data_IF_351934701534
#
_entry.id   IF_351934701534
#
_cell.length_a   1.000
_cell.length_b   1.000
_cell.length_c   1.000
_cell.angle_alpha   90.00
_cell.angle_beta   90.00
_cell.angle_gamma   90.00
#
_symmetry.space_group_name_H-M   'P 1'
#
loop_
_entity.id
_entity.type
_entity.pdbx_description
1 polymer ?
#
# COMPACT_ATOMS: atom_id res chain seq x y z
N UNK A 1 -8.66 13.33 -32.66
CA UNK A 1 -9.26 12.47 -33.30
C UNK A 1 -9.28 11.49 -34.11
N UNK A 2 -8.30 11.81 -35.33
CA UNK A 2 -8.29 10.84 -36.56
C UNK A 2 -7.26 10.31 -36.47
N UNK A 3 -6.10 10.38 -35.67
CA UNK A 3 -5.12 9.54 -35.31
C UNK A 3 -5.51 7.61 -34.62
N UNK A 4 -6.25 8.20 -33.89
CA UNK A 4 -7.06 6.87 -33.22
C UNK A 4 -8.04 5.91 -34.76
N UNK A 5 -8.46 6.65 -35.92
CA UNK A 5 -9.14 5.80 -36.67
C UNK A 5 -8.18 5.68 -38.09
N UNK A 6 -6.84 5.97 -38.03
CA UNK A 6 -6.09 5.41 -38.89
C UNK A 6 -5.39 4.10 -39.57
N UNK A 7 -6.36 3.15 -38.95
CA UNK A 7 -6.36 1.67 -38.93
C UNK A 7 -7.94 1.14 -40.08
N UNK A 8 -7.84 0.08 -40.41
CA UNK A 8 -9.27 -0.61 -41.03
C UNK A 8 -9.95 -0.57 -39.82
N UNK A 9 -10.50 0.05 -38.94
CA UNK A 9 -10.78 0.96 -37.64
C UNK A 9 -11.78 -0.50 -36.92
N UNK A 10 -13.00 -0.43 -37.70
CA UNK A 10 -13.94 -1.46 -37.00
C UNK A 10 -14.45 -3.04 -37.78
N UNK A 11 -13.48 -3.76 -38.08
CA UNK A 11 -13.18 -4.78 -38.65
C UNK A 11 -13.07 -5.75 -37.26
N UNK A 12 -12.25 -5.11 -36.61
CA UNK A 12 -12.24 -5.66 -35.03
C UNK A 12 -13.58 -6.00 -34.22
N UNK A 13 -14.47 -4.94 -34.49
CA UNK A 13 -15.66 -4.81 -33.75
C UNK A 13 -16.86 -5.34 -34.58
N UNK A 14 -16.37 -6.24 -35.18
CA UNK A 14 -17.67 -6.84 -36.28
C UNK A 14 -18.17 -7.94 -35.80
N UNK A 15 -19.41 -8.52 -35.41
CA UNK A 15 -19.87 -9.52 -34.83
C UNK A 15 -20.15 -10.70 -35.83
N UNK A 16 -20.06 -10.06 -37.03
CA UNK A 16 -20.71 -10.77 -38.35
C UNK A 16 -19.93 -11.63 -38.51
N UNK A 17 -18.80 -11.29 -38.76
CA UNK A 17 -17.23 -11.40 -39.52
C UNK A 17 -17.04 -13.15 -39.18
N UNK A 18 -16.76 -14.04 -40.25
CA UNK A 18 -16.53 -15.66 -40.44
C UNK A 18 -15.62 -16.18 -39.05
N UNK A 19 -14.23 -15.11 -39.53
CA UNK A 19 -12.85 -15.39 -38.52
C UNK A 19 -12.63 -14.86 -36.66
N UNK A 20 -14.18 -13.82 -36.67
CA UNK A 20 -14.14 -13.76 -35.55
C UNK A 20 -15.78 -14.23 -34.75
N UNK A 21 -16.00 -15.39 -35.00
CA UNK A 21 -17.56 -16.12 -35.04
C UNK A 21 -16.84 -17.27 -33.70
N UNK A 22 -17.78 -16.37 -32.59
CA UNK A 22 -17.24 -17.65 -31.61
C UNK A 22 -16.17 -16.85 -30.97
N UNK A 23 -15.58 -15.91 -30.99
CA UNK A 23 -14.44 -14.87 -29.89
C UNK A 23 -15.62 -14.53 -29.08
N UNK A 24 -15.71 -15.08 -27.97
CA UNK A 24 -16.26 -14.07 -26.94
C UNK A 24 -15.10 -13.14 -26.14
N UNK A 25 -15.62 -11.67 -26.15
CA UNK A 25 -14.67 -10.19 -25.95
C UNK A 25 -15.26 -9.93 -24.29
N UNK A 26 -14.32 -10.10 -23.43
CA UNK A 26 -14.46 -10.01 -22.12
C UNK A 26 -13.42 -8.75 -21.52
N UNK A 27 -13.22 -8.25 -22.33
CA UNK A 27 -12.23 -6.31 -22.09
C UNK A 27 -13.17 -5.97 -21.45
N UNK A 28 -13.26 -5.28 -20.52
CA UNK A 28 -13.88 -3.85 -19.41
C UNK A 28 -13.05 -2.83 -19.58
N UNK A 29 -13.54 -2.07 -18.41
CA UNK A 29 -12.22 -1.17 -18.22
C UNK A 29 -11.73 -1.27 -17.35
N UNK A 30 -10.45 -0.96 -17.11
CA UNK A 30 -9.97 -1.17 -15.85
C UNK A 30 -10.26 -1.08 -14.42
N UNK A 31 -11.75 -0.30 -14.29
CA UNK A 31 -12.35 -0.72 -12.74
C UNK A 31 -13.11 -1.77 -13.32
N UNK A 32 -13.76 -2.39 -14.01
CA UNK A 32 -14.54 -3.58 -14.14
C UNK A 32 -13.46 -4.67 -13.94
N UNK A 33 -12.07 -4.53 -15.09
CA UNK A 33 -11.18 -5.62 -15.29
C UNK A 33 -10.70 -6.18 -13.50
N UNK A 34 -10.77 -4.81 -12.80
CA UNK A 34 -10.17 -5.28 -11.52
C UNK A 34 -11.60 -5.62 -10.22
N UNK A 35 -12.57 -5.02 -10.23
CA UNK A 35 -13.11 -5.01 -9.75
C UNK A 35 -14.00 -6.54 -9.52
N UNK A 36 -14.32 -7.00 -10.72
CA UNK A 36 -15.02 -8.26 -10.67
C UNK A 36 -13.46 -9.54 -10.13
N UNK A 37 -12.81 -9.24 -10.67
CA UNK A 37 -10.98 -10.28 -9.93
C UNK A 37 -11.05 -10.27 -9.30
N UNK A 38 -10.57 -8.87 -8.46
CA UNK A 38 -9.49 -8.93 -7.49
C UNK A 38 -10.02 -9.49 -6.51
N UNK A 39 -11.16 -9.78 -5.72
CA UNK A 39 -11.36 -10.68 -4.42
C UNK A 39 -10.84 -12.29 -5.02
N UNK A 40 -10.75 -12.94 -6.03
CA UNK A 40 -10.65 -14.22 -6.10
C UNK A 40 -8.91 -13.93 -6.54
N UNK A 41 -8.35 -13.22 -7.07
CA UNK A 41 -6.48 -12.68 -7.12
C UNK A 41 -6.36 -12.93 -5.83
N UNK A 42 -7.16 -11.59 -5.19
CA UNK A 42 -6.27 -11.78 -3.28
C UNK A 42 -6.43 -13.15 -2.54
N UNK A 43 -7.40 -13.85 -3.08
CA UNK A 43 -7.89 -15.17 -1.82
C UNK A 43 -6.69 -16.40 -2.85
N UNK A 44 -6.16 -16.02 -4.24
CA UNK A 44 -5.25 -17.22 -4.96
C UNK A 44 -3.93 -16.59 -4.64
N UNK A 45 -3.90 -15.52 -4.34
CA UNK A 45 -2.46 -14.81 -3.96
C UNK A 45 -1.68 -15.25 -2.83
N UNK A 46 -2.98 -15.16 -1.48
CA UNK A 46 -2.86 -15.46 0.04
C UNK A 46 -2.93 -17.28 0.09
N UNK A 47 -3.30 -18.21 -0.82
CA UNK A 47 -3.08 -19.43 -1.17
C UNK A 47 -1.87 -19.84 -1.82
N UNK A 48 -1.54 -18.82 -2.25
CA UNK A 48 -0.26 -19.20 -2.85
C UNK A 48 0.99 -18.61 -2.03
N UNK A 49 0.83 -18.07 -1.36
CA UNK A 49 1.73 -17.73 -0.18
C UNK A 49 1.88 -18.76 0.87
N UNK A 50 0.62 -19.24 1.28
CA UNK A 50 0.88 -20.35 2.32
C UNK A 50 0.57 -21.71 1.82
N UNK A 51 0.23 -21.98 0.48
CA UNK A 51 0.79 -23.39 0.35
C UNK A 51 1.98 -23.61 -0.98
N UNK A 52 2.55 -22.45 -1.59
CA UNK A 52 3.70 -22.78 -2.46
C UNK A 52 5.19 -22.40 -2.11
N UNK A 53 5.93 -22.99 -1.53
CA UNK A 53 7.09 -22.81 -1.15
C UNK A 53 8.10 -21.47 -1.90
N UNK A 54 7.83 -21.62 -3.05
CA UNK A 54 8.62 -20.44 -3.61
C UNK A 54 7.50 -18.99 -3.91
N UNK A 55 6.30 -19.36 -3.63
CA UNK A 55 6.25 -17.88 -3.70
C UNK A 55 6.55 -17.25 -2.41
N UNK A 56 6.20 -18.03 -1.22
CA UNK A 56 6.52 -17.68 0.09
C UNK A 56 7.70 -17.01 0.33
N UNK A 57 9.37 -18.22 -0.49
CA UNK A 57 10.62 -17.26 0.01
C UNK A 57 10.46 -16.08 -0.39
N UNK A 58 9.80 -16.08 -2.29
CA UNK A 58 9.71 -14.87 -3.25
C UNK A 58 9.75 -13.20 -2.34
N UNK A 59 8.39 -13.47 -1.72
CA UNK A 59 7.76 -12.54 -0.99
C UNK A 59 8.72 -12.19 0.37
N UNK A 60 8.66 -13.39 0.90
CA UNK A 60 9.93 -12.91 2.19
C UNK A 60 11.17 -12.80 2.13
N UNK A 61 11.78 -12.75 0.72
CA UNK A 61 12.86 -11.91 0.15
C UNK A 61 13.01 -10.87 -0.07
N UNK A 62 11.07 -10.25 -0.79
CA UNK A 62 11.24 -8.72 -1.35
C UNK A 62 11.11 -7.77 0.24
N UNK A 63 10.30 -9.02 0.94
CA UNK A 63 10.41 -7.76 2.62
C UNK A 63 11.36 -7.35 3.15
N UNK A 64 12.50 -8.82 3.17
CA UNK A 64 13.57 -8.36 3.82
C UNK A 64 14.41 -7.75 3.34
N UNK A 65 14.42 -7.45 1.79
CA UNK A 65 15.56 -6.68 1.42
C UNK A 65 14.53 -5.66 0.78
N UNK A 66 13.38 -4.89 1.05
CA UNK A 66 13.18 -3.39 0.54
C UNK A 66 12.66 -2.74 2.14
N UNK A 67 12.15 -4.04 3.15
CA UNK A 67 11.84 -3.41 4.15
C UNK A 67 13.20 -3.92 5.55
N UNK A 68 14.05 -4.84 5.59
CA UNK A 68 14.98 -4.36 6.12
C UNK A 68 14.19 -5.31 7.50
N UNK A 69 15.24 -4.35 8.31
CA UNK A 69 14.76 -4.36 9.99
C UNK A 69 14.03 -2.71 10.32
N UNK A 70 13.51 -2.18 9.47
CA UNK A 70 12.61 -1.46 9.45
C UNK A 70 13.27 -0.02 8.57
N UNK A 71 12.23 0.96 8.44
CA UNK A 71 12.70 2.22 7.54
C UNK A 71 12.89 3.10 8.72
N UNK A 72 13.62 4.24 8.91
CA UNK A 72 14.10 4.91 9.43
C UNK A 72 13.69 6.34 8.61
N UNK A 73 13.76 7.41 9.79
CA UNK A 73 13.70 9.05 9.23
C UNK A 73 14.49 9.36 8.74
N UNK A 74 15.10 10.37 8.06
CA UNK A 74 16.43 11.18 7.60
C UNK A 74 15.65 12.21 7.41
N UNK A 75 15.71 13.12 8.57
CA UNK A 75 15.52 14.70 8.40
C UNK A 75 16.08 15.10 8.09
N UNK A 76 16.19 16.21 6.46
CA UNK A 76 16.65 16.99 5.91
C UNK A 76 15.86 18.59 6.08
N UNK A 77 16.43 19.32 7.14
CA UNK A 77 15.75 20.32 7.40
C UNK A 77 16.73 21.85 6.77
N UNK A 78 16.23 22.47 6.11
CA UNK A 78 16.27 23.59 5.32
C UNK A 78 16.74 24.92 6.23
N UNK A 79 17.64 24.44 7.12
CA UNK A 79 18.17 25.40 8.00
C UNK A 79 18.32 26.84 8.05
N UNK A 80 18.72 27.67 6.20
CA UNK A 80 19.07 28.81 6.32
C UNK A 80 17.06 29.11 5.82
N UNK A 81 16.19 28.93 5.58
CA UNK A 81 14.71 28.85 5.13
C UNK A 81 13.80 28.81 6.51
N UNK A 82 14.27 28.15 7.67
CA UNK A 82 14.38 28.37 8.86
C UNK A 82 14.79 29.44 9.59
N UNK A 83 15.96 30.45 9.25
CA UNK A 83 16.68 31.18 10.22
C UNK A 83 17.05 30.67 11.17
N UNK A 84 17.65 29.02 11.15
CA UNK A 84 18.76 28.40 11.94
C UNK A 84 19.59 28.49 12.01
N UNK A 85 20.84 28.45 12.77
CA UNK A 85 22.16 28.15 12.75
C UNK A 85 22.14 26.66 12.41
N UNK A 86 23.18 26.33 11.76
CA UNK A 86 23.83 24.77 11.01
C UNK A 86 23.95 23.95 12.40
N UNK A 87 23.92 24.35 13.22
CA UNK A 87 24.30 23.86 14.91
C UNK A 87 22.76 23.49 15.11
N UNK A 88 22.02 24.47 15.03
CA UNK A 88 20.21 24.48 15.82
C UNK A 88 19.74 23.18 14.85
N UNK A 89 20.43 23.55 13.35
CA UNK A 89 19.48 22.52 12.70
C UNK A 89 20.08 21.04 12.95
N UNK A 90 21.00 20.69 13.44
CA UNK A 90 21.60 19.65 13.27
C UNK A 90 21.35 19.09 14.80
N UNK A 91 21.19 19.96 15.75
CA UNK A 91 20.89 19.64 17.38
C UNK A 91 19.02 19.22 16.45
N UNK A 92 18.14 19.87 16.33
CA UNK A 92 16.46 19.77 15.73
C UNK A 92 16.61 18.10 14.88
N UNK A 93 17.70 17.85 14.11
CA UNK A 93 17.64 16.56 13.34
C UNK A 93 17.80 15.87 13.95
N UNK A 94 18.69 15.34 15.07
CA UNK A 94 18.97 14.49 15.97
C UNK A 94 17.86 14.54 16.85
N UNK A 95 17.06 15.21 17.43
CA UNK A 95 15.88 15.10 18.42
C UNK A 95 14.96 14.59 17.51
N UNK A 96 14.51 14.73 16.24
CA UNK A 96 13.61 14.16 15.68
C UNK A 96 14.05 12.46 15.59
N UNK A 97 15.07 12.24 15.19
CA UNK A 97 15.44 11.01 15.12
C UNK A 97 15.27 10.11 16.68
N UNK A 98 16.15 10.51 17.18
CA UNK A 98 15.64 10.12 19.11
C UNK A 98 14.01 10.38 19.41
N UNK A 99 13.42 11.44 19.29
CA UNK A 99 12.46 10.90 19.55
C UNK A 99 10.90 9.83 18.56
N UNK A 100 11.87 9.93 17.29
CA UNK A 100 10.79 8.87 16.68
C UNK A 100 11.52 7.45 17.05
N UNK A 101 12.81 7.19 17.51
CA UNK A 101 12.89 6.04 17.88
C UNK A 101 12.07 5.74 19.72
N UNK A 102 12.27 6.55 19.96
CA UNK A 102 11.42 6.50 21.35
C UNK A 102 9.99 5.79 20.98
N UNK A 103 9.34 6.04 19.93
CA UNK A 103 8.14 5.83 20.00
C UNK A 103 7.87 4.30 19.24
N UNK A 104 8.72 4.78 18.16
CA UNK A 104 8.45 3.32 17.28
C UNK A 104 9.18 2.28 17.51
N UNK A 105 9.92 2.17 18.46
CA UNK A 105 10.83 1.02 19.07
C UNK A 105 9.70 0.29 20.22
N UNK A 106 8.89 0.87 20.65
CA UNK A 106 8.37 -0.07 21.85
C UNK A 106 6.28 -0.22 20.65
N UNK A 107 5.83 -1.42 21.04
CA UNK A 107 4.45 -1.48 20.92
C UNK A 107 3.18 -0.69 20.91
N UNK A 108 3.71 0.15 21.88
CA UNK A 108 2.47 1.59 22.20
C UNK A 108 3.01 2.78 20.85
N UNK A 109 3.35 2.12 19.91
CA UNK A 109 3.09 2.54 18.81
C UNK A 109 1.69 2.27 18.06
N UNK A 110 1.43 0.74 18.08
CA UNK A 110 0.40 -0.25 17.53
C UNK A 110 -0.61 0.35 18.43
N UNK A 111 -1.96 0.66 17.97
CA UNK A 111 -3.71 0.64 18.38
C UNK A 111 -3.02 -0.35 19.10
N UNK A 112 -3.05 -1.48 18.65
CA UNK A 112 -3.48 -3.03 19.22
C UNK A 112 -2.03 -3.44 19.97
N UNK A 113 -0.97 -2.73 20.07
CA UNK A 113 0.13 -2.94 21.25
C UNK A 113 0.50 -4.28 21.10
N UNK A 114 0.67 -4.73 19.82
CA UNK A 114 1.20 -6.24 19.63
C UNK A 114 2.72 -5.90 18.74
N UNK A 115 3.00 -5.16 17.91
CA UNK A 115 3.84 -4.72 17.23
C UNK A 115 4.83 -3.33 17.58
N UNK A 116 5.95 -3.42 16.97
CA UNK A 116 6.37 -2.05 16.78
C UNK A 116 6.31 -1.45 15.64
N UNK A 117 6.74 -0.01 15.29
CA UNK A 117 6.43 0.22 14.41
C UNK A 117 7.55 -0.75 13.31
N UNK A 118 8.76 -0.77 13.13
CA UNK A 118 9.40 -1.75 12.14
C UNK A 118 8.51 -3.10 11.90
N UNK A 119 8.19 -3.33 12.68
CA UNK A 119 6.89 -5.10 12.67
C UNK A 119 5.93 -4.62 11.43
N UNK A 120 5.01 -3.31 11.92
CA UNK A 120 4.25 -2.82 11.29
C UNK A 120 4.67 -2.62 9.67
N UNK A 121 5.62 -2.03 10.07
CA UNK A 121 6.02 -1.76 8.02
C UNK A 121 6.35 -3.04 7.50
N UNK A 122 6.96 -3.96 8.30
CA UNK A 122 7.44 -5.22 7.80
C UNK A 122 5.35 -6.04 7.12
N UNK A 123 4.75 -6.12 7.99
CA UNK A 123 3.10 -5.84 7.69
C UNK A 123 2.51 -5.51 7.00
N UNK A 124 2.28 -4.30 6.58
CA UNK A 124 2.05 -3.69 6.05
C UNK A 124 2.74 -3.60 4.14
N UNK A 125 4.21 -3.52 4.60
CA UNK A 125 4.40 -4.67 3.18
C UNK A 125 4.18 -6.08 2.25
N UNK A 126 4.11 -6.94 3.43
CA UNK A 126 3.56 -7.82 2.84
C UNK A 126 2.40 -8.17 2.75
N UNK A 127 1.44 -7.16 3.09
CA UNK A 127 0.02 -7.43 2.99
C UNK A 127 -0.24 -6.52 1.61
N UNK A 128 0.86 -5.67 1.12
CA UNK A 128 0.88 -4.81 0.03
C UNK A 128 1.17 -5.88 -1.08
N UNK A 129 1.94 -6.56 -0.91
CA UNK A 129 2.33 -7.56 -1.53
C UNK A 129 1.61 -8.96 -2.18
N UNK A 130 0.64 -9.51 -1.10
CA UNK A 130 -0.31 -9.87 -0.84
C UNK A 130 -1.86 -9.58 -1.83
N UNK A 131 -2.15 -8.67 -1.13
CA UNK A 131 -3.52 -8.47 -1.46
C UNK A 131 -3.63 -6.85 -2.76
N UNK A 132 -2.38 -6.33 -3.15
CA UNK A 132 -2.13 -5.08 -3.86
C UNK A 132 -2.57 -3.90 -3.34
N UNK A 133 -3.19 -4.11 -1.80
CA UNK A 133 -3.15 -2.79 -1.26
C UNK A 133 -2.90 -2.89 0.61
N UNK A 134 -2.68 -2.02 1.17
CA UNK A 134 -2.99 -2.16 2.76
C UNK A 134 -3.16 -0.34 3.22
N UNK A 135 -4.34 -0.16 4.14
CA UNK A 135 -4.49 0.91 4.89
C UNK A 135 -3.84 0.82 6.26
N UNK A 136 -3.94 2.66 6.58
CA UNK A 136 -3.42 2.63 7.85
C UNK A 136 -4.50 3.66 8.85
N UNK A 137 -4.88 3.62 9.52
CA UNK A 137 -5.27 4.55 10.26
C UNK A 137 -4.31 4.93 11.20
N UNK A 138 -4.57 6.42 11.31
CA UNK A 138 -4.00 7.18 12.78
C UNK A 138 -4.15 7.70 13.43
N UNK A 139 -5.01 6.79 14.52
CA UNK A 139 -5.90 7.31 15.53
C UNK A 139 -4.89 8.33 16.68
N UNK A 140 -5.38 9.12 17.53
CA UNK A 140 -4.52 9.74 18.44
C UNK A 140 -5.43 9.92 19.50
N UNK A 141 -4.87 9.17 20.59
CA UNK A 141 -5.59 8.45 21.89
C UNK A 141 -4.90 9.08 23.39
N UNK A 142 -5.31 9.91 23.55
CA UNK A 142 -4.16 10.20 25.01
C UNK A 142 -4.32 8.59 25.82
N UNK A 143 -3.07 8.69 27.02
CA UNK A 143 -3.20 7.23 27.62
C UNK A 143 -2.28 7.96 28.93
N UNK A 144 -2.26 7.02 29.73
CA UNK A 144 -1.61 8.02 30.96
C UNK A 144 -0.35 7.00 30.85
N UNK A 145 0.87 7.99 31.36
CA UNK A 145 2.20 7.30 31.33
C UNK A 145 2.92 7.15 29.93
N UNK A 146 2.16 7.26 28.45
CA UNK A 146 2.85 7.68 27.56
C UNK A 146 3.11 9.03 27.00
N UNK A 147 4.58 8.66 25.87
CA UNK A 147 4.76 10.50 26.36
C UNK A 147 3.98 10.79 25.11
N UNK A 148 3.37 9.79 23.98
CA UNK A 148 3.11 9.50 22.73
C UNK A 148 1.75 9.33 22.65
N UNK A 149 0.68 9.63 21.74
CA UNK A 149 -0.58 9.65 21.51
C UNK A 149 -0.64 9.02 20.14
N UNK A 150 -0.08 9.39 19.50
CA UNK A 150 -0.25 8.32 17.81
C UNK A 150 0.04 7.30 17.96
N UNK A 151 -1.29 6.38 17.15
CA UNK A 151 -0.72 5.35 16.77
C UNK A 151 -1.25 4.87 15.77
N UNK A 152 -0.33 4.28 15.02
CA UNK A 152 -0.73 3.07 13.70
C UNK A 152 -1.87 2.02 13.92
N UNK A 153 -3.10 1.71 12.93
CA UNK A 153 -3.39 0.38 12.75
C UNK A 153 -3.45 -0.27 11.99
N UNK A 154 -3.55 -1.06 11.22
CA UNK A 154 -3.06 -1.73 10.00
C UNK A 154 -4.39 -2.50 9.62
N UNK A 155 -5.16 -1.85 8.54
CA UNK A 155 -6.25 -2.68 8.12
C UNK A 155 -6.32 -3.38 6.87
N UNK A 156 -6.56 -4.60 6.58
CA UNK A 156 -6.78 -5.01 5.51
C UNK A 156 -7.03 -4.67 4.38
N UNK A 157 -6.90 -4.64 2.86
CA UNK A 157 -7.41 -4.35 2.00
C UNK A 157 -8.50 -5.26 1.40
N UNK A 158 -8.84 -5.95 2.36
CA UNK A 158 -10.29 -6.61 2.13
C UNK A 158 -11.65 -5.91 2.82
N UNK A 159 -11.21 -5.03 4.10
CA UNK A 159 -12.18 -4.09 4.86
C UNK A 159 -12.02 -3.22 3.33
N UNK A 160 -11.15 -2.42 3.03
CA UNK A 160 -11.41 -1.26 2.14
C UNK A 160 -12.53 -1.72 0.96
N UNK A 161 -13.36 -1.11 0.17
CA UNK A 161 -14.10 -1.03 -0.82
C UNK A 161 -15.12 0.78 -0.84
N UNK A 162 -15.22 0.92 -2.16
CA UNK A 162 -16.58 1.43 -2.27
C UNK A 162 -17.97 1.80 -1.94
N UNK A 163 -18.67 1.82 -1.42
CA UNK A 163 -20.25 1.92 -0.97
C UNK A 163 -20.81 0.92 -2.22
N UNK A 164 -21.44 -0.26 -2.45
CA UNK A 164 -22.16 -0.58 -3.29
C UNK A 164 -23.25 -0.04 -4.08
N UNK A 165 -22.74 0.40 -5.14
CA UNK A 165 -23.84 1.56 -5.97
C UNK A 165 -22.93 3.04 -5.79
N UNK A 166 -22.18 3.19 -5.19
CA UNK A 166 -21.63 4.77 -5.37
C UNK A 166 -20.69 4.37 -6.47
N UNK A 167 -21.16 5.68 -7.88
CA UNK A 167 -20.06 6.09 -8.67
C UNK A 167 -19.63 7.06 -8.44
N UNK A 168 -18.68 7.29 -8.21
CA UNK A 168 -17.58 8.19 -7.54
C UNK A 168 -17.71 9.45 -9.02
N UNK A 169 -18.16 9.24 -10.38
CA UNK A 169 -17.58 9.52 -11.75
C UNK A 169 -19.24 9.87 -11.74
N UNK A 170 -20.53 9.89 -11.47
CA UNK A 170 -22.20 10.03 -11.93
C UNK A 170 -21.81 11.21 -11.48
#
# INVERSE_FOLDING_TARGET
>A
LSILNSGDGNYGANLTKKSLRGWEYHGGSAKEDMEDNLDVLRQRSRDAYMGIPTATAALKTLRTNVVAGGLIPSPQIDGEFLGLSQEETEKLQEQIVREFALWADKPTCDAERVDNFYQLQQLAFLSYLMNGDTMALLPVKKMAGQPYDLRVRLIEGDRGGSPGGFDPLA
#
